data_IF_861627724894
#
_entry.id   IF_861627724894
#
_cell.length_a   1.000
_cell.length_b   1.000
_cell.length_c   1.000
_cell.angle_alpha   90.00
_cell.angle_beta   90.00
_cell.angle_gamma   90.00
#
_symmetry.space_group_name_H-M   'P 1'
#
loop_
_entity.id
_entity.type
_entity.pdbx_description
1 polymer ?
#
# COMPACT_ATOMS: atom_id res chain seq x y z
N UNK A 1 -10.06 0.34 -3.49
CA UNK A 1 -11.09 0.82 -1.70
C UNK A 1 -12.24 0.64 -2.09
N UNK A 2 -13.12 0.08 -1.43
CA UNK A 2 -14.82 -0.26 -1.85
C UNK A 2 -15.96 0.77 -1.13
N UNK A 3 -15.18 1.61 -0.19
CA UNK A 3 -16.00 2.68 0.33
C UNK A 3 -16.81 3.71 -0.79
N UNK A 4 -18.41 4.17 -0.85
CA UNK A 4 -18.93 4.50 -1.67
C UNK A 4 -19.46 5.73 -1.42
N UNK A 5 -20.15 6.74 -1.82
CA UNK A 5 -20.77 7.83 -1.41
C UNK A 5 -22.29 7.56 -0.72
N UNK A 6 -22.46 7.97 0.58
CA UNK A 6 -23.32 7.75 1.65
C UNK A 6 -23.40 6.21 2.35
N UNK A 7 -22.20 5.61 2.34
CA UNK A 7 -21.71 5.02 3.64
C UNK A 7 -21.32 5.55 4.83
N UNK A 8 -21.97 4.55 5.89
CA UNK A 8 -22.04 4.87 7.59
C UNK A 8 -20.31 4.88 7.95
N UNK A 9 -19.89 5.78 8.37
CA UNK A 9 -18.66 5.67 8.69
C UNK A 9 -18.47 5.84 10.36
N UNK A 10 -18.24 5.28 11.49
CA UNK A 10 -17.87 5.36 12.76
C UNK A 10 -16.39 5.99 12.98
N UNK A 11 -15.97 6.70 13.80
CA UNK A 11 -14.53 7.03 14.27
C UNK A 11 -14.56 7.31 15.52
N UNK A 12 -14.45 6.75 16.39
CA UNK A 12 -13.34 7.09 17.91
C UNK A 12 -12.26 7.01 17.84
N UNK A 13 -11.80 8.47 18.17
CA UNK A 13 -10.82 9.25 18.43
C UNK A 13 -9.88 8.69 19.67
N UNK A 14 -10.53 8.22 20.69
CA UNK A 14 -10.63 8.05 21.77
C UNK A 14 -10.11 6.25 21.50
N UNK A 15 -10.52 5.74 21.51
CA UNK A 15 -10.96 3.91 20.85
C UNK A 15 -9.83 3.49 19.98
N UNK A 16 -9.14 4.54 18.95
CA UNK A 16 -8.43 4.65 18.00
C UNK A 16 -9.01 3.56 16.84
N UNK A 17 -10.28 3.69 16.76
CA UNK A 17 -11.33 2.74 15.61
C UNK A 17 -11.63 3.76 14.57
N UNK A 18 -11.95 3.12 13.09
CA UNK A 18 -12.20 3.41 12.22
C UNK A 18 -13.14 2.74 11.51
N UNK A 19 -14.06 2.39 11.61
CA UNK A 19 -15.13 1.64 10.96
C UNK A 19 -16.31 1.75 9.82
N UNK A 20 -16.07 1.17 8.85
CA UNK A 20 -16.91 1.44 8.07
C UNK A 20 -18.44 0.07 8.26
N UNK A 21 -19.11 1.01 8.28
CA UNK A 21 -20.54 0.21 8.90
C UNK A 21 -21.18 -0.56 7.65
N UNK A 22 -20.65 -1.61 7.15
CA UNK A 22 -21.27 -2.01 6.09
C UNK A 22 -21.07 -3.57 6.75
N UNK A 23 -22.64 -4.51 6.38
CA UNK A 23 -22.76 -5.61 5.94
C UNK A 23 -21.26 -6.31 5.76
N UNK A 24 -20.83 -7.54 6.49
CA UNK A 24 -19.50 -8.29 5.52
C UNK A 24 -19.82 -8.89 4.28
N UNK A 25 -21.43 -9.76 3.88
CA UNK A 25 -21.42 -10.34 2.75
C UNK A 25 -21.61 -8.72 1.33
N UNK A 26 -21.57 -7.53 1.99
CA UNK A 26 -21.90 -6.85 0.76
C UNK A 26 -20.66 -6.12 0.59
N UNK A 27 -19.65 -6.25 2.24
CA UNK A 27 -18.11 -5.87 2.10
C UNK A 27 -17.17 -6.81 1.07
N UNK A 28 -17.66 -8.20 1.21
CA UNK A 28 -16.99 -8.93 0.47
C UNK A 28 -17.24 -8.81 -1.43
N UNK A 29 -18.58 -8.72 -2.03
CA UNK A 29 -19.00 -8.25 -3.04
C UNK A 29 -18.68 -7.22 -3.70
N UNK A 30 -18.44 -6.12 -2.99
CA UNK A 30 -17.85 -4.82 -3.39
C UNK A 30 -16.29 -5.16 -3.51
N UNK A 31 -15.48 -5.78 -2.74
CA UNK A 31 -14.04 -6.23 -2.75
C UNK A 31 -14.12 -7.07 -4.30
N UNK A 32 -14.82 -7.94 -4.47
CA UNK A 32 -15.08 -8.87 -5.66
C UNK A 32 -15.06 -8.36 -6.88
N UNK A 33 -16.18 -6.98 -7.09
CA UNK A 33 -15.83 -6.41 -7.79
C UNK A 33 -15.34 -5.23 -7.87
N UNK A 34 -14.02 -4.76 -7.45
CA UNK A 34 -12.93 -4.00 -7.32
C UNK A 34 -12.27 -4.23 -8.09
N UNK A 35 -11.68 -3.52 -8.88
CA UNK A 35 -10.59 -3.19 -10.12
C UNK A 35 -9.63 -2.53 -9.66
N UNK A 36 -7.98 -2.65 -9.37
CA UNK A 36 -7.09 -2.16 -9.44
C UNK A 36 -7.34 -1.15 -10.45
N UNK A 37 -6.33 0.16 -10.55
CA UNK A 37 -5.66 0.85 -11.51
C UNK A 37 -4.80 0.17 -12.14
N UNK A 38 -4.70 0.31 -13.55
CA UNK A 38 -3.26 -0.11 -14.75
C UNK A 38 -2.55 0.72 -13.95
N UNK A 39 -1.29 -0.50 -13.67
CA UNK A 39 -0.03 0.46 -13.46
C UNK A 39 0.86 0.78 -14.50
N UNK A 40 1.64 1.77 -14.08
CA UNK A 40 2.43 2.34 -15.02
C UNK A 40 2.98 1.50 -16.09
N UNK A 41 3.39 1.64 -17.54
CA UNK A 41 4.01 0.69 -18.11
C UNK A 41 5.56 0.40 -17.91
N UNK A 42 6.33 1.30 -17.54
CA UNK A 42 7.93 1.54 -17.11
C UNK A 42 8.37 2.56 -17.09
N UNK A 43 9.72 2.71 -16.60
CA UNK A 43 10.33 3.43 -15.78
C UNK A 43 10.45 3.76 -14.38
N UNK A 44 10.91 4.33 -13.83
CA UNK A 44 10.88 4.74 -12.15
C UNK A 44 9.66 4.68 -11.62
N UNK A 45 8.28 5.29 -12.42
CA UNK A 45 7.45 4.96 -11.84
C UNK A 45 6.61 3.42 -11.71
N UNK A 46 6.98 2.45 -11.88
CA UNK A 46 6.80 0.96 -12.38
C UNK A 46 7.76 0.63 -10.96
N UNK A 47 8.82 0.65 -10.97
CA UNK A 47 9.59 0.25 -10.10
C UNK A 47 9.02 1.13 -8.74
N UNK A 48 8.84 2.20 -8.92
CA UNK A 48 8.11 2.27 -7.25
C UNK A 48 6.87 1.33 -7.17
N UNK A 49 6.05 1.56 -7.84
CA UNK A 49 4.48 1.25 -7.93
C UNK A 49 5.07 -0.52 -7.15
N UNK A 50 5.99 -1.19 -8.16
CA UNK A 50 5.96 -2.86 -7.75
C UNK A 50 6.61 -2.84 -6.22
N UNK A 51 7.42 -1.54 -5.65
CA UNK A 51 8.43 -1.91 -4.77
C UNK A 51 8.30 -1.04 -3.69
N UNK A 52 7.29 -0.40 -3.62
CA UNK A 52 7.33 0.35 -2.53
C UNK A 52 6.45 -0.48 -1.21
N UNK A 53 6.74 -0.32 -0.11
CA UNK A 53 5.80 -0.23 0.80
C UNK A 53 5.13 0.28 1.56
N UNK A 54 4.25 -0.39 2.47
CA UNK A 54 2.68 0.53 2.52
C UNK A 54 3.74 1.26 3.53
N UNK A 55 2.26 2.32 3.79
CA UNK A 55 3.07 3.45 5.00
C UNK A 55 2.82 3.14 6.75
N UNK A 56 2.52 2.03 6.76
CA UNK A 56 2.19 1.00 7.92
C UNK A 56 4.17 0.46 8.60
N UNK A 57 4.76 0.43 7.21
CA UNK A 57 5.99 -0.21 6.67
C UNK A 57 7.15 1.01 5.90
N UNK A 58 6.89 1.90 6.65
CA UNK A 58 7.65 3.09 6.02
C UNK A 58 8.19 3.90 4.71
N UNK A 59 7.08 3.69 3.70
CA UNK A 59 7.35 3.76 2.34
C UNK A 59 8.64 3.46 1.72
N UNK A 60 9.39 2.97 1.87
CA UNK A 60 10.59 2.79 1.64
C UNK A 60 10.75 1.35 0.07
N UNK A 61 11.50 1.36 -0.27
CA UNK A 61 11.48 0.25 -1.04
C UNK A 61 12.02 -1.32 -0.63
N UNK A 62 11.14 -2.17 -0.87
CA UNK A 62 11.48 -3.57 0.02
C UNK A 62 12.87 -3.83 -0.27
N UNK A 63 13.67 -3.84 -1.22
CA UNK A 63 15.16 -4.26 -1.46
C UNK A 63 15.61 -3.43 -0.86
N UNK A 64 15.93 -2.16 -0.34
CA UNK A 64 16.70 -1.07 0.18
C UNK A 64 16.74 -1.03 1.60
N UNK A 65 16.00 -2.03 1.93
CA UNK A 65 15.90 -1.86 3.31
C UNK A 65 17.04 -2.81 4.36
N UNK A 66 17.57 -2.27 5.01
CA UNK A 66 18.64 -2.55 6.49
C UNK A 66 19.96 -2.20 5.74
N UNK A 67 20.92 -2.73 6.42
CA UNK A 67 22.48 -1.83 6.27
C UNK A 67 23.20 -2.76 5.07
N UNK A 68 24.18 -2.30 4.14
CA UNK A 68 24.90 -2.80 2.97
C UNK A 68 25.62 -2.64 3.21
N UNK A 69 26.84 -2.01 4.67
CA UNK A 69 27.77 -2.26 4.93
C UNK A 69 28.50 -1.09 4.31
N UNK A 70 30.04 -1.63 3.97
CA UNK A 70 31.09 -0.39 3.58
C UNK A 70 32.51 -1.12 3.35
N UNK A 71 32.10 -2.15 2.46
CA UNK A 71 33.03 -3.09 1.69
C UNK A 71 33.47 -2.32 0.33
N UNK A 72 34.62 -2.41 0.81
CA UNK A 72 35.34 -1.48 -0.73
C UNK A 72 34.92 -2.26 -1.70
N UNK A 73 34.69 -1.82 -2.95
CA UNK A 73 34.31 -2.29 -4.29
C UNK A 73 35.32 -2.93 -4.86
N UNK A 74 35.00 -3.91 -6.14
CA UNK A 74 36.44 -3.79 -6.94
C UNK A 74 37.03 -2.91 -7.69
N UNK A 75 38.68 -3.14 -7.86
CA UNK A 75 39.09 -2.26 -8.86
C UNK A 75 38.44 -1.69 -9.89
N UNK A 76 38.82 -0.23 -10.15
CA UNK A 76 37.65 0.09 -11.76
C UNK A 76 38.75 -0.22 -13.01
N UNK A 77 39.77 -0.36 -13.12
CA UNK A 77 40.67 -0.99 -13.55
C UNK A 77 41.96 -1.22 -13.45
#
# INVERSE_FOLDING_TARGET
AVVRDGDMITLDASGRTLTLELPEAELAARQKAFQPPSPPASGYQRLYVEHVLQADRGCDFDFLLGARGAAVPRHSH
#
